data_IF_175745135233
#
_entry.id   IF_175745135233
#
_cell.length_a   1.000
_cell.length_b   1.000
_cell.length_c   1.000
_cell.angle_alpha   90.00
_cell.angle_beta   90.00
_cell.angle_gamma   90.00
#
_symmetry.space_group_name_H-M   'P 1'
#
loop_
_entity.id
_entity.type
_entity.pdbx_description
1 polymer ?
#
# COMPACT_ATOMS: atom_id res chain seq x y z
N UNK A 1 21.00 -8.28 -11.36
CA UNK A 1 19.41 -8.62 -11.59
C UNK A 1 18.41 -7.19 -11.42
N UNK A 2 17.40 -7.18 -11.97
CA UNK A 2 16.49 -6.18 -11.77
C UNK A 2 15.01 -6.47 -10.64
N UNK A 3 15.18 -5.66 -9.77
CA UNK A 3 14.11 -5.73 -9.26
C UNK A 3 12.89 -4.61 -9.58
N UNK A 4 11.81 -5.74 -10.02
CA UNK A 4 10.52 -4.54 -10.15
C UNK A 4 9.72 -4.66 -9.28
N UNK A 5 8.82 -3.58 -9.35
CA UNK A 5 7.94 -3.39 -8.19
C UNK A 5 6.64 -3.99 -8.64
N UNK A 6 5.62 -4.71 -7.96
CA UNK A 6 4.35 -5.45 -8.59
C UNK A 6 3.02 -5.04 -8.28
N UNK A 7 2.07 -5.03 -8.64
CA UNK A 7 1.11 -4.47 -7.70
C UNK A 7 -0.03 -5.98 -8.27
N UNK A 8 -0.01 -7.13 -7.37
CA UNK A 8 -1.39 -7.56 -7.44
C UNK A 8 -2.41 -7.74 -6.71
N UNK A 9 -3.71 -8.57 -6.74
CA UNK A 9 -4.48 -8.18 -6.06
C UNK A 9 -4.78 -9.65 -5.48
N UNK A 10 -4.44 -9.57 -3.93
CA UNK A 10 -4.42 -10.53 -2.85
C UNK A 10 -5.08 -11.02 -2.53
N UNK A 11 -6.42 -10.29 -2.48
CA UNK A 11 -7.97 -11.21 -2.53
C UNK A 11 -8.72 -12.38 -3.51
N UNK A 12 -8.86 -13.62 -3.23
CA UNK A 12 -9.48 -14.79 -4.17
C UNK A 12 -10.88 -13.69 -5.07
N UNK A 13 -11.00 -13.75 -6.03
CA UNK A 13 -12.10 -13.48 -6.39
C UNK A 13 -13.99 -13.49 -5.54
N UNK A 14 -14.69 -13.11 -5.83
CA UNK A 14 -15.83 -13.48 -5.13
C UNK A 14 -16.50 -12.36 -4.35
N UNK A 15 -17.38 -12.35 -4.07
CA UNK A 15 -18.92 -11.48 -3.21
C UNK A 15 -18.77 -11.65 -1.98
N UNK A 16 -18.46 -10.47 -1.43
CA UNK A 16 -18.34 -10.06 -0.41
C UNK A 16 -17.43 -9.66 0.79
N UNK A 17 -15.87 -9.78 -0.15
CA UNK A 17 -14.83 -9.26 0.50
C UNK A 17 -14.43 -8.10 0.60
N UNK A 18 -12.99 -7.86 1.15
CA UNK A 18 -12.58 -6.84 1.12
C UNK A 18 -11.67 -7.10 0.29
N UNK A 19 -11.42 -6.21 -0.75
CA UNK A 19 -10.12 -6.12 -1.76
C UNK A 19 -8.91 -5.23 -1.31
N UNK A 20 -7.82 -6.46 -1.34
CA UNK A 20 -6.89 -6.39 -1.43
C UNK A 20 -5.92 -5.95 -2.40
N UNK A 21 -5.15 -4.90 -2.15
CA UNK A 21 -4.09 -4.79 -3.73
C UNK A 21 -2.81 -4.79 -2.74
N UNK A 22 -2.07 -5.61 -3.26
CA UNK A 22 -0.35 -5.78 -2.72
C UNK A 22 0.62 -5.45 -3.76
N UNK A 23 1.44 -4.26 -3.53
CA UNK A 23 2.65 -3.54 -3.62
C UNK A 23 3.72 -4.12 -3.66
N UNK A 24 4.74 -5.08 -4.37
CA UNK A 24 5.70 -5.39 -3.55
C UNK A 24 7.08 -4.81 -4.40
N UNK A 25 7.95 -4.76 -3.54
CA UNK A 25 9.27 -4.27 -4.29
C UNK A 25 10.01 -3.22 -3.94
N UNK A 26 10.86 -2.07 -4.41
CA UNK A 26 11.87 -1.48 -4.06
C UNK A 26 10.77 -0.03 -3.59
N UNK A 27 10.24 -0.10 -5.56
CA UNK A 27 9.13 1.07 -4.96
C UNK A 27 7.85 1.23 -4.81
N UNK A 28 7.34 0.16 -4.11
CA UNK A 28 6.21 -0.17 -3.68
C UNK A 28 5.49 1.17 -2.67
N UNK A 29 6.75 1.94 -1.91
CA UNK A 29 6.08 3.01 -1.01
C UNK A 29 6.04 4.04 -1.90
N UNK A 30 6.57 3.80 -3.32
CA UNK A 30 6.49 5.75 -4.11
C UNK A 30 5.47 5.55 -4.37
N UNK A 31 4.96 4.39 -4.74
CA UNK A 31 3.70 4.21 -5.59
C UNK A 31 2.95 4.23 -4.86
N UNK A 32 2.63 3.34 -3.78
CA UNK A 32 1.53 4.00 -2.69
C UNK A 32 1.68 5.34 -2.28
N UNK A 33 2.21 6.07 -2.19
CA UNK A 33 2.39 7.54 -1.97
C UNK A 33 1.18 8.24 -2.99
N UNK A 34 1.19 7.78 -4.15
CA UNK A 34 1.13 8.48 -5.23
C UNK A 34 -0.88 8.07 -5.24
N UNK A 35 -1.21 7.45 -4.50
CA UNK A 35 -2.57 6.69 -5.05
C UNK A 35 -3.54 6.59 -3.46
N UNK A 36 -2.62 6.61 -2.37
CA UNK A 36 -2.72 6.86 -1.19
C UNK A 36 -2.79 8.05 -0.21
N UNK A 37 -3.34 9.07 -0.12
CA UNK A 37 -3.23 10.07 1.26
C UNK A 37 -3.23 9.76 2.49
N UNK A 38 -2.73 9.12 4.09
CA UNK A 38 -2.91 9.42 5.03
C UNK A 38 -3.90 10.45 5.51
N UNK A 39 -5.08 10.38 6.14
CA UNK A 39 -6.07 11.62 7.17
C UNK A 39 -5.28 11.81 7.57
N UNK A 40 -4.74 11.40 8.37
CA UNK A 40 -3.35 12.64 9.33
C UNK A 40 -2.61 13.25 8.52
N UNK A 41 -2.72 14.53 7.90
CA UNK A 41 -1.48 15.05 7.68
C UNK A 41 0.25 15.53 8.49
N UNK A 42 0.17 15.06 9.38
CA UNK A 42 1.65 14.26 9.74
C UNK A 42 2.37 13.17 9.24
N UNK A 43 1.57 12.33 8.59
CA UNK A 43 1.81 11.30 8.59
C UNK A 43 2.07 11.51 6.98
N UNK A 44 3.53 10.61 6.44
CA UNK A 44 3.51 10.39 5.22
C UNK A 44 4.07 8.67 4.84
N UNK A 45 3.49 8.49 4.14
CA UNK A 45 3.80 6.89 3.09
C UNK A 45 5.09 6.32 3.56
N UNK A 46 6.05 7.34 2.59
CA UNK A 46 7.20 7.23 2.58
C UNK A 46 8.29 6.93 3.93
N UNK A 47 7.91 7.29 5.12
CA UNK A 47 8.07 7.58 6.49
C UNK A 47 7.86 6.12 7.12
N UNK A 48 6.69 5.58 6.40
CA UNK A 48 5.88 4.30 7.53
C UNK A 48 6.41 3.57 7.93
N UNK A 49 7.12 2.52 9.02
CA UNK A 49 7.56 1.93 9.25
C UNK A 49 6.83 0.16 9.35
N UNK A 50 7.63 -0.71 9.11
CA UNK A 50 7.22 -1.66 8.68
C UNK A 50 5.92 -2.10 9.53
N UNK A 51 5.53 -3.27 9.37
CA UNK A 51 4.14 -3.89 10.74
C UNK A 51 3.05 -2.01 11.07
N UNK A 52 3.18 -1.29 10.30
CA UNK A 52 2.59 -0.13 10.79
C UNK A 52 1.26 -0.51 9.75
N UNK A 53 0.06 0.63 10.21
CA UNK A 53 -0.73 0.89 9.39
C UNK A 53 -1.19 2.63 9.20
N UNK A 54 -2.28 2.93 8.03
CA UNK A 54 -2.46 4.32 8.23
C UNK A 54 -4.30 4.05 7.38
N UNK A 55 -4.67 4.94 8.59
CA UNK A 55 -6.31 5.08 7.46
C UNK A 55 -6.06 6.52 6.93
N UNK A 56 -6.81 6.35 5.81
CA UNK A 56 -6.69 7.01 4.81
C UNK A 56 -7.68 7.04 3.21
N UNK A 57 -6.73 7.64 2.26
CA UNK A 57 -8.03 7.81 1.15
C UNK A 57 -6.92 7.60 -0.23
N UNK A 58 -8.06 6.97 -0.66
CA UNK A 58 -7.48 6.48 -2.12
C UNK A 58 -7.83 7.51 -3.18
N UNK A 59 -6.72 7.55 -4.18
CA UNK A 59 -6.17 9.21 -4.60
C UNK A 59 -6.41 8.72 -6.42
N UNK A 60 -7.39 9.74 -7.03
CA UNK A 60 -7.23 9.73 -8.16
C UNK A 60 -6.61 11.08 -8.18
N UNK A 61 -5.25 11.11 -8.67
CA UNK A 61 -4.94 12.40 -8.94
C UNK A 61 -4.87 13.32 -7.56
N UNK A 62 -5.82 14.61 -7.46
CA UNK A 62 -5.83 15.39 -6.47
C UNK A 62 -7.43 15.16 -5.48
N UNK A 63 -8.37 13.63 -6.27
CA UNK A 63 -9.49 13.46 -6.07
C UNK A 63 -9.60 12.40 -5.52
N UNK A 64 -10.31 11.75 -4.25
CA UNK A 64 -10.20 11.16 -3.20
C UNK A 64 -11.54 10.53 -3.56
N UNK A 65 -11.97 9.09 -3.91
CA UNK A 65 -12.27 8.83 -4.61
C UNK A 65 -13.05 7.33 -3.78
N UNK A 66 -12.43 6.48 -2.81
CA UNK A 66 -12.76 6.30 -1.33
C UNK A 66 -11.50 6.16 -0.41
N UNK A 67 -12.53 5.53 0.82
CA UNK A 67 -11.45 5.85 2.16
C UNK A 67 -10.66 3.80 2.47
N UNK A 68 -9.86 3.93 3.07
CA UNK A 68 -9.51 2.93 3.44
C UNK A 68 -8.05 2.46 4.10
N UNK A 69 -7.39 1.61 3.85
CA UNK A 69 -5.93 1.72 5.14
C UNK A 69 -5.13 0.57 4.49
N UNK A 70 -3.96 1.53 4.74
CA UNK A 70 -2.71 1.30 4.35
C UNK A 70 -2.10 0.17 4.98
N UNK A 71 -1.14 -1.16 4.88
CA UNK A 71 -0.44 -1.62 5.84
C UNK A 71 1.04 -1.79 5.03
N UNK A 72 1.86 -1.71 6.00
CA UNK A 72 3.24 -1.19 5.99
C UNK A 72 4.31 -2.24 6.09
N UNK A 73 5.15 -3.17 5.34
CA UNK A 73 6.10 -4.25 5.88
C UNK A 73 7.39 -3.83 4.69
N UNK A 74 8.30 -3.90 5.90
CA UNK A 74 9.66 -3.30 5.28
C UNK A 74 10.36 -4.33 5.38
N UNK A 75 11.53 -4.48 4.20
CA UNK A 75 12.11 -5.69 3.79
C UNK A 75 13.02 -5.74 5.15
N UNK A 76 13.80 -7.11 5.45
CA UNK A 76 13.05 -8.05 4.96
C UNK A 76 12.05 -9.15 5.13
N UNK A 77 11.51 -8.21 6.62
CA UNK A 77 10.24 -8.68 7.49
C UNK A 77 8.58 -7.97 6.79
N UNK A 78 8.86 -9.32 5.39
CA UNK A 78 7.63 -8.75 4.46
C UNK A 78 7.23 -10.20 4.04
N UNK A 79 6.14 -10.67 3.31
CA UNK A 79 5.29 -11.66 2.80
C UNK A 79 6.17 -12.21 1.64
N UNK A 80 7.17 -11.03 0.94
CA UNK A 80 7.94 -11.40 -0.18
C UNK A 80 9.59 -11.14 -0.01
N UNK A 81 9.71 -10.67 1.44
CA UNK A 81 11.33 -10.11 1.65
C UNK A 81 11.65 -9.10 0.74
N UNK A 82 11.01 -8.17 0.35
CA UNK A 82 11.25 -6.91 0.30
C UNK A 82 9.77 -5.91 0.68
N UNK A 83 10.21 -4.84 0.61
CA UNK A 83 9.20 -3.54 0.54
C UNK A 83 8.14 -3.76 0.27
N UNK A 84 6.87 -3.85 1.11
CA UNK A 84 5.02 -4.04 0.44
C UNK A 84 4.20 -3.09 1.04
N UNK A 85 3.73 -2.69 0.34
CA UNK A 85 2.04 -2.04 0.92
C UNK A 85 1.15 -2.69 0.54
N UNK A 86 0.24 -2.76 1.09
CA UNK A 86 -1.22 -4.03 1.50
C UNK A 86 -1.91 -2.35 1.21
N UNK A 87 -3.27 -2.43 0.42
CA UNK A 87 -4.26 -1.32 0.12
C UNK A 87 -5.27 -2.16 0.72
N UNK A 88 -6.11 -1.54 1.44
CA UNK A 88 -7.46 -2.32 1.80
C UNK A 88 -8.82 -1.34 1.88
#
# INVERSE_FOLDING_TARGET
MEHSTIAAIATAPGAGGIAVVRLSGPESYAVAAKVFCPANPAKRVEESKGYTALFGHFMEGEEAFDEGVALFFRAPHSYTGEDVVELL
#
